data_IF_350430195947
#
_entry.id   IF_350430195947
#
_cell.length_a   1.000
_cell.length_b   1.000
_cell.length_c   1.000
_cell.angle_alpha   90.00
_cell.angle_beta   90.00
_cell.angle_gamma   90.00
#
_symmetry.space_group_name_H-M   'P 1'
#
loop_
_entity.id
_entity.type
_entity.pdbx_description
1 polymer ?
#
# COMPACT_ATOMS: atom_id res chain seq x y z
N UNK A 1 4.97 -0.62 14.64
CA UNK A 1 5.15 0.66 16.26
C UNK A 1 5.76 1.69 16.43
N UNK A 2 6.88 1.38 15.38
CA UNK A 2 7.52 2.24 15.19
C UNK A 2 6.92 3.77 14.53
N UNK A 3 6.41 3.40 13.17
CA UNK A 3 5.89 4.33 12.34
C UNK A 3 4.74 5.02 13.10
N UNK A 4 3.68 4.46 13.80
CA UNK A 4 2.93 5.00 14.62
C UNK A 4 3.28 5.97 15.99
N UNK A 5 4.56 5.33 16.26
CA UNK A 5 5.14 6.87 17.36
C UNK A 5 5.23 8.04 16.74
N UNK A 6 5.88 8.41 15.36
CA UNK A 6 5.98 9.36 14.38
C UNK A 6 4.49 10.15 14.11
N UNK A 7 3.89 10.22 15.00
CA UNK A 7 3.08 10.53 15.16
C UNK A 7 1.93 10.18 14.15
N UNK A 8 1.81 9.46 13.08
CA UNK A 8 1.03 8.86 12.25
C UNK A 8 -0.45 8.25 13.00
N UNK A 9 -1.57 8.49 12.59
CA UNK A 9 -2.79 7.97 13.53
C UNK A 9 -3.05 6.55 13.28
N UNK A 10 -2.55 6.39 11.55
CA UNK A 10 -3.43 5.01 11.13
C UNK A 10 -1.94 4.75 9.73
N UNK A 11 -2.28 3.65 10.10
CA UNK A 11 -1.42 2.68 8.87
C UNK A 11 -2.70 2.10 8.01
N UNK A 12 -2.10 1.98 6.54
CA UNK A 12 -3.04 1.01 6.01
C UNK A 12 -2.61 0.45 4.83
N UNK A 13 -2.83 -0.64 4.46
CA UNK A 13 -2.22 -1.60 3.60
C UNK A 13 -3.84 -1.75 2.45
N UNK A 14 -2.93 -1.00 1.15
CA UNK A 14 -3.97 -1.31 0.19
C UNK A 14 -3.50 -2.40 -1.02
N UNK A 15 -4.18 -3.08 -1.82
CA UNK A 15 -4.32 -3.68 -2.96
C UNK A 15 -4.88 -3.75 -3.79
N UNK A 16 -4.99 -4.04 -5.41
CA UNK A 16 -5.93 -5.21 -5.81
C UNK A 16 -6.05 -6.14 -5.89
N UNK A 17 -6.50 -6.63 -4.92
CA UNK A 17 -8.05 -8.17 -4.72
C UNK A 17 -8.64 -7.55 -3.94
N UNK A 18 -9.65 -8.48 -3.45
CA UNK A 18 -10.83 -8.79 -3.45
C UNK A 18 -10.89 -8.93 -1.80
N UNK A 19 -11.98 -8.22 -1.08
CA UNK A 19 -11.84 -8.33 0.04
C UNK A 19 -11.65 -9.26 1.18
N UNK A 20 -11.74 -10.98 0.36
CA UNK A 20 -11.82 -12.40 0.90
C UNK A 20 -10.17 -12.17 0.92
N UNK A 21 -9.48 -11.58 0.22
CA UNK A 21 -8.09 -12.12 -0.20
C UNK A 21 -7.58 -11.16 1.34
N UNK A 22 -7.90 -10.07 0.63
CA UNK A 22 -6.93 -9.22 1.91
C UNK A 22 -7.52 -9.33 3.27
N UNK A 23 -8.20 -9.97 3.61
CA UNK A 23 -8.87 -10.22 5.35
C UNK A 23 -7.96 -11.63 5.34
N UNK A 24 -7.42 -12.58 4.50
CA UNK A 24 -6.68 -13.82 4.80
C UNK A 24 -5.38 -13.11 4.88
N UNK A 25 -4.93 -12.11 4.35
CA UNK A 25 -3.45 -11.61 4.06
C UNK A 25 -3.49 -10.71 5.84
N UNK A 26 -4.58 -10.36 6.09
CA UNK A 26 -4.22 -9.86 7.19
C UNK A 26 -4.10 -10.57 8.06
N UNK A 27 -4.91 -11.80 8.42
CA UNK A 27 -4.97 -12.45 9.31
C UNK A 27 -3.89 -13.33 9.47
N UNK A 28 -3.44 -13.56 8.30
CA UNK A 28 -1.89 -14.59 8.13
C UNK A 28 -0.91 -13.73 8.69
N UNK A 29 -0.94 -12.39 8.61
CA UNK A 29 0.52 -11.46 8.84
C UNK A 29 0.03 -10.88 10.67
N UNK A 30 -1.03 -11.26 11.01
CA UNK A 30 -1.48 -11.40 11.99
C UNK A 30 -1.48 -9.87 12.57
N UNK A 31 -1.57 -8.67 11.99
CA UNK A 31 -1.64 -7.35 11.70
C UNK A 31 -2.83 -6.53 11.56
N UNK A 32 -4.30 -7.28 12.43
CA UNK A 32 -5.57 -6.65 12.68
C UNK A 32 -5.78 -5.45 13.22
N UNK A 33 -5.18 -5.46 14.06
CA UNK A 33 -5.20 -4.38 15.47
C UNK A 33 -4.24 -3.64 15.17
N UNK A 34 -3.09 -2.74 13.87
CA UNK A 34 -2.41 -2.14 13.50
C UNK A 34 -2.38 -1.85 12.69
N UNK A 35 -2.90 -2.54 11.75
CA UNK A 35 -2.78 -2.06 10.09
C UNK A 35 -4.28 -2.23 9.71
N UNK A 36 -4.85 -1.01 9.04
CA UNK A 36 -5.66 -1.35 8.26
C UNK A 36 -6.09 -1.92 6.29
N UNK A 37 -6.56 -3.22 6.40
CA UNK A 37 -6.22 -3.87 5.27
C UNK A 37 -7.53 -3.14 4.13
N UNK A 38 -7.49 -2.28 2.94
CA UNK A 38 -8.40 -1.82 2.21
C UNK A 38 -8.04 -3.24 0.75
N UNK A 39 -9.83 -3.29 0.49
CA UNK A 39 -9.51 -3.96 -0.99
C UNK A 39 -9.88 -2.55 -1.65
N UNK A 40 -9.05 -2.68 -3.04
CA UNK A 40 -9.28 -1.89 -4.19
C UNK A 40 -9.56 -3.15 -5.86
N UNK A 41 -10.57 -3.60 -5.23
CA UNK A 41 -11.03 -4.68 -6.12
C UNK A 41 -11.25 -4.60 -7.79
N UNK A 42 -11.55 -3.20 -7.66
CA UNK A 42 -11.04 -3.33 -9.64
C UNK A 42 -10.17 -2.64 -9.88
N UNK A 43 -9.42 -2.29 -9.15
CA UNK A 43 -8.16 -1.03 -9.46
C UNK A 43 -8.76 0.40 -9.49
N UNK A 44 -9.70 1.15 -8.87
CA UNK A 44 -10.03 2.19 -9.58
C UNK A 44 -9.51 3.37 -8.86
N UNK A 45 -9.34 2.79 -7.45
CA UNK A 45 -8.49 3.91 -6.66
C UNK A 45 -6.88 3.99 -7.32
N UNK A 46 -6.91 2.55 -7.16
CA UNK A 46 -4.88 2.91 -8.21
C UNK A 46 -4.87 3.20 -9.13
N UNK A 47 -5.69 3.33 -10.15
CA UNK A 47 -5.79 3.80 -11.47
C UNK A 47 -5.85 5.63 -11.71
N UNK A 48 -6.80 5.65 -10.77
CA UNK A 48 -6.63 7.27 -10.58
C UNK A 48 -5.94 8.01 -9.54
N UNK A 49 -5.12 7.19 -8.94
CA UNK A 49 -3.95 8.02 -8.07
C UNK A 49 -2.89 7.92 -9.39
N UNK A 50 -2.85 7.14 -10.31
CA UNK A 50 -2.00 6.74 -11.57
C UNK A 50 -1.11 6.02 -10.43
N UNK A 51 -1.23 5.06 -9.57
CA UNK A 51 -0.37 4.21 -9.34
C UNK A 51 -0.67 2.51 -9.84
N UNK A 52 -1.49 2.60 -10.85
CA UNK A 52 -1.92 1.25 -11.53
C UNK A 52 -0.62 0.61 -12.08
N UNK A 53 -0.20 -0.41 -12.66
CA UNK A 53 0.34 -0.86 -13.43
C UNK A 53 -0.09 -2.35 -14.07
N UNK A 54 0.29 -2.87 -15.19
CA UNK A 54 -0.23 -4.15 -16.30
C UNK A 54 0.44 -5.01 -16.27
N UNK A 55 -0.23 -5.82 -15.41
CA UNK A 55 1.13 -7.18 -15.14
C UNK A 55 0.16 -8.32 -15.43
N UNK A 56 -0.75 -8.27 -16.78
CA UNK A 56 -1.67 -9.14 -17.76
C UNK A 56 -0.34 -10.04 -18.55
N UNK A 57 1.04 -9.52 -18.92
CA UNK A 57 2.36 -10.76 -19.63
C UNK A 57 2.03 -12.33 -18.60
N UNK A 58 1.84 -11.92 -17.24
CA UNK A 58 1.91 -12.45 -16.56
C UNK A 58 0.84 -13.23 -15.52
N UNK A 59 -0.04 -12.66 -16.22
CA UNK A 59 -1.42 -13.58 -15.58
C UNK A 59 -1.90 -12.69 -14.41
N UNK A 60 -1.55 -11.66 -14.01
CA UNK A 60 -2.36 -10.78 -13.18
C UNK A 60 -2.75 -9.63 -13.13
N UNK A 61 -2.70 -9.10 -14.36
CA UNK A 61 -4.01 -7.98 -14.81
C UNK A 61 -3.51 -6.59 -14.36
N UNK A 62 -4.20 -6.10 -13.84
CA UNK A 62 -3.98 -4.57 -13.67
C UNK A 62 -3.97 -4.67 -12.14
N UNK A 63 -2.84 -4.32 -12.06
CA UNK A 63 -2.52 -4.42 -10.24
C UNK A 63 -1.82 -2.82 -9.89
N UNK A 64 -1.70 -2.60 -7.75
CA UNK A 64 -1.14 -1.14 -7.77
C UNK A 64 0.32 -1.82 -8.38
N UNK A 65 0.90 -0.54 -8.06
CA UNK A 65 2.64 -0.46 -8.12
C UNK A 65 2.84 -0.52 -6.97
N UNK A 66 4.13 -0.95 -6.78
CA UNK A 66 4.62 -0.81 -5.21
C UNK A 66 4.79 -0.04 -4.70
N UNK A 67 4.44 0.80 -3.44
CA UNK A 67 4.61 2.28 -3.10
C UNK A 67 4.16 2.35 -1.60
N UNK A 68 5.15 3.42 -1.19
CA UNK A 68 4.14 3.59 0.13
C UNK A 68 4.33 5.45 0.19
N UNK A 69 3.23 5.49 0.84
CA UNK A 69 3.26 7.23 1.13
C UNK A 69 1.89 8.04 2.24
N UNK A 70 2.41 9.01 2.19
CA UNK A 70 2.03 9.91 3.59
C UNK A 70 1.09 10.73 3.22
N UNK A 71 0.02 10.61 3.77
CA UNK A 71 -1.25 11.45 3.54
C UNK A 71 -1.52 12.11 4.57
N UNK A 72 -1.71 13.30 4.95
CA UNK A 72 -2.59 14.42 6.18
C UNK A 72 -3.81 14.96 5.85
N UNK A 73 -5.04 14.86 6.22
CA UNK A 73 -5.91 15.41 6.18
C UNK A 73 -6.63 14.96 4.39
N UNK A 74 -6.48 14.21 4.29
CA UNK A 74 -6.53 13.49 2.53
C UNK A 74 -5.81 14.38 1.47
N UNK A 75 -4.79 14.63 1.97
CA UNK A 75 -3.44 15.88 0.77
C UNK A 75 -2.08 14.60 0.65
N UNK A 76 -1.96 14.07 -0.35
CA UNK A 76 -0.48 13.03 -0.06
C UNK A 76 0.36 14.43 0.35
N UNK A 77 1.47 13.96 1.31
CA UNK A 77 2.66 14.26 1.21
C UNK A 77 4.03 14.08 0.47
N UNK A 78 3.55 12.65 1.01
CA UNK A 78 5.08 11.80 0.13
C UNK A 78 4.68 11.05 -0.63
N UNK A 79 4.69 10.32 -1.50
CA UNK A 79 5.25 8.94 -2.35
C UNK A 79 5.99 8.01 -3.05
N UNK A 80 6.22 7.30 -2.56
CA UNK A 80 7.60 6.76 -2.37
C UNK A 80 7.45 5.50 -3.55
N UNK A 81 7.29 5.28 -5.13
CA UNK A 81 7.03 4.51 -5.79
C UNK A 81 8.56 3.51 -6.93
N UNK A 82 7.93 2.48 -6.23
CA UNK A 82 9.40 1.53 -6.89
C UNK A 82 9.40 1.48 -8.89
N UNK A 83 10.34 1.17 -8.83
CA UNK A 83 10.65 1.14 -10.36
C UNK A 83 10.39 -0.51 -10.45
N UNK A 84 9.43 -0.69 -11.31
CA UNK A 84 9.16 -2.04 -11.64
C UNK A 84 8.91 -2.95 -10.34
N UNK A 85 9.65 -4.43 -10.03
CA UNK A 85 9.39 -5.02 -8.66
C UNK A 85 10.49 -4.96 -7.85
N UNK A 86 11.21 -3.63 -7.67
CA UNK A 86 12.30 -3.43 -6.72
C UNK A 86 11.48 -2.99 -5.23
N UNK A 87 12.50 -3.51 -4.05
CA UNK A 87 11.69 -2.84 -3.16
C UNK A 87 12.98 -2.35 -2.30
N UNK A 88 13.04 -0.90 -2.90
CA UNK A 88 14.27 0.06 -1.98
C UNK A 88 13.27 1.34 -1.72
N UNK A 89 12.45 2.03 -2.00
CA UNK A 89 12.08 3.22 -1.58
C UNK A 89 10.73 2.86 -0.70
N UNK A 90 9.93 1.89 -1.40
CA UNK A 90 8.71 1.80 -0.37
C UNK A 90 8.72 1.14 1.27
N UNK A 91 9.96 0.65 1.09
CA UNK A 91 10.10 -0.14 2.87
C UNK A 91 9.35 0.93 3.66
N UNK A 92 9.31 0.09 4.44
CA UNK A 92 8.87 0.54 6.16
C UNK A 92 10.67 1.28 6.58
N UNK A 93 11.98 0.93 6.55
CA UNK A 93 12.46 1.65 7.08
C UNK A 93 12.85 2.64 5.78
N UNK A 94 12.60 2.99 4.54
CA UNK A 94 13.14 4.42 3.85
C UNK A 94 11.67 5.05 4.35
N UNK A 95 10.50 4.68 4.30
CA UNK A 95 9.48 5.72 5.25
C UNK A 95 9.86 6.49 6.35
N UNK A 96 9.93 5.31 7.50
CA UNK A 96 10.99 6.05 8.78
C UNK A 96 11.61 6.79 8.72
N UNK A 97 12.70 6.95 7.48
CA UNK A 97 13.82 7.70 7.81
C UNK A 97 13.58 9.17 7.04
N UNK A 98 12.23 9.05 6.14
CA UNK A 98 11.56 10.58 6.44
C UNK A 98 10.37 11.13 7.03
N UNK A 99 9.86 10.70 7.90
CA UNK A 99 8.91 10.71 9.00
C UNK A 99 9.52 12.05 9.90
#
# INVERSE_FOLDING_TARGET
>A
EEILSKGIDEIVCLAVNNAFVMKAWEKQLEASDKVTFLSDGNGEFSKAMGLSADASMIGFGEISARYAAVANNNVLEAVFVEAGTALEVSTAENLLSNL
#
